data_IF_734951372322
#
_entry.id   IF_734951372322
#
_cell.length_a   1.000
_cell.length_b   1.000
_cell.length_c   1.000
_cell.angle_alpha   90.00
_cell.angle_beta   90.00
_cell.angle_gamma   90.00
#
_symmetry.space_group_name_H-M   'P 1'
#
loop_
_entity.id
_entity.type
_entity.pdbx_description
1 polymer ?
#
# COMPACT_ATOMS: atom_id res chain seq x y z
N UNK A 1 -0.36 6.94 -21.48
CA UNK A 1 -0.66 8.56 -20.42
C UNK A 1 1.28 8.67 -20.04
N UNK A 2 1.81 9.52 -20.06
CA UNK A 2 2.93 10.19 -19.87
C UNK A 2 3.55 9.12 -18.69
N UNK A 3 2.65 9.77 -17.11
CA UNK A 3 2.78 9.47 -16.11
C UNK A 3 3.47 7.89 -16.30
N UNK A 4 2.19 7.34 -16.52
CA UNK A 4 2.09 5.50 -16.60
C UNK A 4 3.58 5.08 -17.26
N UNK A 5 3.84 5.28 -18.12
CA UNK A 5 5.51 5.32 -19.47
C UNK A 5 6.46 5.62 -18.41
N UNK A 6 6.44 6.29 -17.35
CA UNK A 6 7.92 7.08 -16.50
C UNK A 6 7.74 5.92 -15.59
N UNK A 7 6.73 5.53 -14.74
CA UNK A 7 6.73 4.99 -13.74
C UNK A 7 6.88 3.44 -14.09
N UNK A 8 6.33 3.07 -15.79
CA UNK A 8 7.04 1.56 -16.18
C UNK A 8 8.15 1.26 -16.30
N UNK A 9 9.08 2.44 -16.88
CA UNK A 9 9.81 2.21 -17.50
C UNK A 9 10.97 2.32 -15.88
N UNK A 10 10.76 3.29 -15.08
CA UNK A 10 11.74 3.31 -13.57
C UNK A 10 11.36 2.22 -12.82
N UNK A 11 10.35 1.21 -12.96
CA UNK A 11 10.68 0.12 -12.31
C UNK A 11 11.33 -0.88 -12.43
N UNK A 12 11.04 -0.86 -14.48
CA UNK A 12 11.95 -1.86 -15.57
C UNK A 12 13.45 -1.47 -15.14
N UNK A 13 13.96 -0.54 -15.56
CA UNK A 13 15.21 0.18 -14.87
C UNK A 13 16.14 -0.43 -13.69
N UNK A 14 15.10 0.00 -12.73
CA UNK A 14 15.11 -0.74 -11.22
C UNK A 14 15.32 -2.38 -11.39
N UNK A 15 14.88 -3.21 -12.30
CA UNK A 15 14.90 -4.25 -12.06
C UNK A 15 13.76 -4.86 -10.79
N UNK A 16 12.66 -4.22 -11.21
CA UNK A 16 11.53 -4.33 -9.76
C UNK A 16 10.57 -5.53 -10.49
N UNK A 17 10.57 -6.13 -11.34
CA UNK A 17 9.77 -7.23 -11.55
C UNK A 17 9.93 -8.32 -10.60
N UNK A 18 11.00 -8.45 -9.82
CA UNK A 18 11.44 -9.49 -9.18
C UNK A 18 10.55 -9.51 -7.56
N UNK A 19 10.84 -8.17 -7.44
CA UNK A 19 10.15 -7.40 -6.02
C UNK A 19 8.55 -7.79 -6.21
N UNK A 20 8.10 -7.27 -7.66
CA UNK A 20 6.63 -7.21 -7.53
C UNK A 20 6.14 -8.67 -7.52
N UNK A 21 6.63 -9.98 -8.34
CA UNK A 21 6.58 -11.36 -7.72
C UNK A 21 6.51 -11.38 -6.47
N UNK A 22 7.71 -10.75 -6.01
CA UNK A 22 7.54 -11.67 -4.33
C UNK A 22 6.70 -10.86 -3.45
N UNK A 23 5.94 -9.72 -3.97
CA UNK A 23 4.97 -9.15 -3.30
C UNK A 23 3.78 -10.05 -3.78
N UNK A 24 3.43 -10.21 -5.13
CA UNK A 24 2.45 -10.34 -5.49
C UNK A 24 2.02 -11.58 -4.83
N UNK A 25 2.90 -12.91 -4.95
CA UNK A 25 3.05 -14.63 -4.23
C UNK A 25 2.76 -14.30 -2.85
N UNK A 26 3.23 -13.31 -2.25
CA UNK A 26 2.94 -13.26 -0.83
C UNK A 26 1.20 -12.79 -0.27
N UNK A 27 0.97 -11.84 -1.07
CA UNK A 27 -0.98 -11.96 -0.82
C UNK A 27 -1.31 -12.50 -1.68
N UNK A 28 -0.87 -13.60 -2.21
CA UNK A 28 -2.41 -14.47 -3.47
C UNK A 28 -1.60 -15.85 -3.03
N UNK A 29 -1.30 -16.57 -4.02
CA UNK A 29 -0.99 -18.01 -3.89
C UNK A 29 0.71 -17.68 -4.87
N UNK A 30 1.66 -18.55 -3.68
CA UNK A 30 3.14 -19.04 -3.90
C UNK A 30 3.35 -19.30 -4.97
N UNK A 31 2.03 -20.14 -5.40
CA UNK A 31 2.78 -21.11 -7.33
C UNK A 31 2.22 -20.26 -8.18
N UNK A 32 1.51 -18.97 -7.76
CA UNK A 32 1.40 -18.65 -8.99
C UNK A 32 2.14 -17.47 -9.60
N UNK A 33 2.38 -17.22 -10.46
CA UNK A 33 3.91 -16.18 -11.30
C UNK A 33 3.60 -14.98 -12.10
N UNK A 34 3.58 -14.07 -11.49
CA UNK A 34 3.34 -13.02 -12.77
C UNK A 34 4.83 -13.28 -13.59
N UNK A 35 4.11 -12.59 -14.79
CA UNK A 35 5.51 -13.12 -16.30
C UNK A 35 5.60 -11.59 -16.94
N UNK A 36 6.33 -10.81 -16.58
CA UNK A 36 6.62 -9.73 -17.23
C UNK A 36 6.97 -9.28 -18.90
N UNK A 37 6.59 -8.58 -19.84
CA UNK A 37 7.34 -8.59 -20.78
C UNK A 37 8.61 -7.96 -20.66
N UNK A 38 9.14 -8.07 -21.90
CA UNK A 38 11.18 -7.09 -21.98
C UNK A 38 10.83 -5.73 -21.46
N UNK A 39 9.86 -5.26 -22.51
CA UNK A 39 9.14 -3.69 -21.94
C UNK A 39 8.04 -3.56 -20.92
N UNK A 40 8.17 -4.25 -20.35
CA UNK A 40 6.56 -4.24 -18.96
C UNK A 40 5.38 -3.80 -19.47
N UNK A 41 4.77 -3.98 -20.40
CA UNK A 41 3.67 -3.63 -21.22
C UNK A 41 2.57 -4.67 -21.21
N UNK A 42 3.14 -6.20 -21.31
CA UNK A 42 2.16 -7.32 -20.95
C UNK A 42 3.04 -7.99 -19.56
N UNK A 43 1.45 -8.45 -18.90
CA UNK A 43 2.43 -8.94 -17.98
C UNK A 43 1.24 -10.58 -18.36
N UNK A 44 1.89 -11.88 -18.46
CA UNK A 44 1.18 -13.29 -18.40
C UNK A 44 1.13 -13.91 -16.58
N UNK A 45 0.59 -14.63 -16.61
CA UNK A 45 0.94 -15.88 -15.69
C UNK A 45 1.22 -16.86 -15.67
N UNK A 46 1.80 -17.66 -14.94
CA UNK A 46 2.06 -19.13 -14.53
C UNK A 46 1.74 -19.89 -13.57
N UNK A 47 1.38 -21.26 -13.29
CA UNK A 47 0.97 -21.48 -12.51
C UNK A 47 2.11 -22.68 -12.08
N UNK A 48 2.51 -22.88 -10.84
CA UNK A 48 3.51 -24.34 -10.79
C UNK A 48 2.71 -25.33 -10.18
N UNK A 49 2.51 -26.41 -11.60
CA UNK A 49 1.79 -27.58 -10.97
C UNK A 49 2.57 -28.83 -10.34
N UNK A 50 1.73 -30.16 -10.22
CA UNK A 50 2.60 -31.05 -9.42
C UNK A 50 3.67 -31.70 -10.67
N UNK A 51 4.37 -32.30 -9.92
CA UNK A 51 5.60 -33.33 -10.94
C UNK A 51 6.61 -31.89 -12.07
N UNK A 52 7.02 -31.06 -11.08
CA UNK A 52 7.28 -30.17 -12.13
C UNK A 52 7.12 -29.24 -13.27
N UNK A 53 5.42 -29.23 -13.46
CA UNK A 53 4.86 -29.15 -14.71
C UNK A 53 4.39 -27.50 -14.60
N UNK A 54 5.12 -26.45 -15.36
CA UNK A 54 4.49 -24.89 -14.91
C UNK A 54 3.15 -24.99 -16.64
N UNK A 55 2.45 -24.59 -16.27
CA UNK A 55 1.25 -23.84 -17.02
C UNK A 55 1.36 -22.93 -17.17
N UNK A 56 1.46 -22.01 -18.17
CA UNK A 56 1.47 -20.81 -18.69
C UNK A 56 0.04 -20.22 -19.21
N UNK A 57 -0.13 -18.78 -19.55
CA UNK A 57 -0.96 -17.99 -19.76
C UNK A 57 -2.22 -18.64 -18.84
N UNK A 58 -2.55 -18.37 -17.42
CA UNK A 58 -3.25 -18.96 -16.98
C UNK A 58 -4.12 -17.56 -16.89
N UNK A 59 -5.36 -17.51 -16.32
CA UNK A 59 -6.20 -16.66 -15.86
C UNK A 59 -6.55 -16.18 -14.97
N UNK A 60 -6.11 -15.37 -14.16
CA UNK A 60 -6.58 -14.99 -12.78
C UNK A 60 -8.06 -14.31 -12.77
N UNK A 61 -8.30 -13.97 -11.51
CA UNK A 61 -9.27 -13.75 -11.13
C UNK A 61 -9.16 -12.09 -10.71
N UNK A 62 -10.37 -11.28 -10.45
CA UNK A 62 -10.26 -9.60 -10.38
C UNK A 62 -9.50 -9.39 -9.09
N UNK A 63 -9.77 -10.55 -7.81
CA UNK A 63 -8.89 -10.34 -6.53
C UNK A 63 -7.53 -10.16 -7.04
N UNK A 64 -7.08 -11.00 -7.24
CA UNK A 64 -5.44 -11.40 -7.97
C UNK A 64 -4.94 -10.06 -8.97
N UNK A 65 -5.96 -9.52 -9.55
CA UNK A 65 -5.62 -8.59 -10.70
C UNK A 65 -5.19 -7.30 -9.83
N UNK A 66 -6.48 -7.06 -9.10
CA UNK A 66 -6.27 -5.99 -7.91
C UNK A 66 -5.20 -6.00 -6.95
N UNK A 67 -4.85 -7.18 -6.65
CA UNK A 67 -3.89 -7.35 -6.01
C UNK A 67 -2.20 -7.04 -6.41
N UNK A 68 -2.07 -7.44 -8.04
CA UNK A 68 -0.83 -7.41 -8.86
C UNK A 68 -0.73 -5.76 -8.83
N UNK A 69 -1.94 -4.46 -9.17
CA UNK A 69 -1.83 -3.60 -9.47
C UNK A 69 -1.46 -2.91 -8.47
N UNK A 70 -1.91 -3.31 -7.20
CA UNK A 70 -1.48 -2.79 -5.51
C UNK A 70 0.19 -3.03 -5.48
N UNK A 71 0.64 -4.27 -5.64
CA UNK A 71 2.01 -4.38 -5.72
C UNK A 71 2.76 -3.69 -6.75
N UNK A 72 2.25 -3.59 -7.92
CA UNK A 72 3.31 -2.76 -8.81
C UNK A 72 3.34 -1.41 -8.19
N UNK A 73 2.36 -0.89 -7.43
CA UNK A 73 2.03 0.52 -7.12
C UNK A 73 3.21 0.37 -6.07
N UNK A 74 3.09 -0.29 -4.98
CA UNK A 74 3.66 -0.83 -3.68
C UNK A 74 5.09 -0.79 -3.95
N UNK A 75 5.84 -1.27 -5.07
CA UNK A 75 7.24 -1.52 -5.20
C UNK A 75 7.29 0.22 -5.77
N UNK A 76 6.82 0.50 -6.58
CA UNK A 76 6.70 1.70 -6.82
C UNK A 76 7.03 2.76 -6.02
N UNK A 77 6.27 3.05 -4.81
CA UNK A 77 6.16 3.64 -3.57
C UNK A 77 7.47 3.47 -2.88
N UNK A 78 7.73 2.43 -2.94
CA UNK A 78 9.37 2.25 -2.29
C UNK A 78 10.11 2.46 -3.04
N UNK A 79 10.72 2.03 -4.20
CA UNK A 79 11.67 2.92 -4.72
C UNK A 79 11.63 3.94 -5.27
N UNK A 80 10.26 4.72 -5.01
CA UNK A 80 10.31 6.36 -4.94
C UNK A 80 10.75 6.75 -3.60
N UNK A 81 10.10 6.08 -2.23
CA UNK A 81 10.78 6.79 -0.95
C UNK A 81 12.70 6.55 -0.79
N UNK A 82 13.44 5.27 -1.42
CA UNK A 82 14.44 4.87 -1.51
C UNK A 82 15.27 6.09 -1.78
N UNK A 83 14.36 6.87 -3.27
CA UNK A 83 15.23 7.72 -3.96
C UNK A 83 15.62 9.29 -3.36
N UNK A 84 13.79 9.70 -2.89
CA UNK A 84 14.01 10.77 -1.89
C UNK A 84 14.63 10.89 -0.54
N UNK A 85 14.78 9.66 0.19
CA UNK A 85 16.01 9.49 1.10
C UNK A 85 17.32 10.06 1.27
N UNK A 86 17.47 9.69 -0.28
CA UNK A 86 18.91 10.07 -0.55
C UNK A 86 19.07 11.64 -0.55
N UNK A 87 19.50 12.55 0.06
CA UNK A 87 19.80 14.07 0.68
C UNK A 87 20.63 14.83 -0.24
N UNK A 88 21.30 13.98 -0.81
CA UNK A 88 22.18 14.46 -2.19
C UNK A 88 21.14 14.19 -3.59
N UNK A 89 21.01 15.16 -4.30
CA UNK A 89 20.23 14.88 -5.28
C UNK A 89 20.90 14.32 -6.74
N UNK A 90 22.00 14.57 -6.16
CA UNK A 90 22.76 14.74 -7.62
C UNK A 90 23.26 13.13 -7.75
N UNK A 91 22.88 11.93 -6.77
CA UNK A 91 23.39 10.73 -6.14
C UNK A 91 22.09 10.14 -6.81
N UNK A 92 21.13 10.47 -6.58
CA UNK A 92 19.66 10.27 -6.79
C UNK A 92 19.79 9.41 -8.19
N UNK A 93 18.85 7.79 -8.31
CA UNK A 93 18.73 7.15 -9.56
C UNK A 93 17.97 7.96 -10.26
N UNK A 94 17.23 8.99 -10.12
CA UNK A 94 16.37 9.69 -11.41
C UNK A 94 16.00 11.18 -10.40
N UNK A 95 16.08 12.12 -10.84
CA UNK A 95 14.91 13.08 -10.62
C UNK A 95 13.71 13.64 -11.12
N UNK A 96 12.75 12.58 -11.54
CA UNK A 96 11.82 12.72 -11.60
C UNK A 96 10.78 12.97 -10.80
N UNK A 97 11.14 12.49 -9.18
CA UNK A 97 10.14 12.41 -8.24
C UNK A 97 10.59 13.83 -7.44
N UNK A 98 11.55 14.64 -7.58
CA UNK A 98 12.22 15.44 -6.83
C UNK A 98 10.74 16.46 -6.05
N UNK A 99 9.97 16.87 -7.10
CA UNK A 99 9.00 17.25 -6.26
C UNK A 99 7.52 16.87 -6.02
N UNK A 100 7.97 15.63 -5.94
CA UNK A 100 6.71 14.77 -5.39
C UNK A 100 6.45 15.04 -3.82
N UNK A 101 5.49 15.80 -3.53
CA UNK A 101 5.21 16.21 -2.55
C UNK A 101 3.75 15.37 -1.53
N UNK A 102 3.16 14.68 -2.73
CA UNK A 102 1.74 13.97 -1.57
C UNK A 102 1.27 12.69 -2.71
N UNK A 103 1.38 11.52 -1.89
CA UNK A 103 1.03 10.33 -1.89
C UNK A 103 -0.55 9.86 -1.80
N UNK A 104 -1.22 9.69 -1.76
CA UNK A 104 -2.94 9.28 -2.16
C UNK A 104 -3.13 7.70 -2.28
N UNK A 105 -3.69 7.10 -1.13
CA UNK A 105 -3.34 5.75 -1.39
C UNK A 105 -5.03 5.33 -0.81
N UNK A 106 -5.55 5.29 -1.72
CA UNK A 106 -7.26 5.00 -1.69
C UNK A 106 -7.73 3.47 -2.14
N UNK A 107 -7.96 3.05 -0.25
CA UNK A 107 -8.75 1.92 0.13
C UNK A 107 -7.87 0.62 -0.35
N UNK A 108 -6.99 0.43 -0.25
CA UNK A 108 -5.80 -0.70 -0.82
C UNK A 108 -6.26 -2.13 -0.33
N UNK A 109 -7.13 -2.12 -0.17
CA UNK A 109 -7.38 -3.65 0.72
C UNK A 109 -8.74 -4.40 -0.25
N UNK A 110 -9.45 -4.24 -1.12
CA UNK A 110 -10.64 -4.87 -1.37
C UNK A 110 -10.88 -6.21 -1.61
N UNK A 111 -9.68 -6.85 -1.67
CA UNK A 111 -9.82 -8.32 -2.24
C UNK A 111 -8.84 -8.89 -1.13
N UNK A 112 -8.22 -8.46 -0.07
CA UNK A 112 -7.71 -9.55 0.90
C UNK A 112 -8.29 -9.84 2.18
N UNK A 113 -7.43 -11.20 2.25
CA UNK A 113 -8.05 -11.78 3.40
C UNK A 113 -7.07 -10.81 4.62
N UNK A 114 -7.66 -11.41 5.91
CA UNK A 114 -7.27 -10.61 6.76
C UNK A 114 -5.99 -10.37 7.86
N UNK A 115 -5.43 -11.78 7.17
CA UNK A 115 -4.25 -11.88 7.54
C UNK A 115 -3.41 -11.13 6.73
N UNK A 116 -4.02 -10.71 5.21
CA UNK A 116 -2.57 -10.40 4.51
C UNK A 116 -3.37 -9.06 4.43
N UNK A 117 -4.31 -8.35 4.66
CA UNK A 117 -4.31 -7.03 5.13
C UNK A 117 -4.01 -6.28 6.19
N UNK A 118 -3.62 -7.35 7.31
CA UNK A 118 -3.01 -7.27 8.71
C UNK A 118 -1.74 -6.82 8.17
N UNK A 119 -0.63 -7.63 7.23
CA UNK A 119 0.31 -7.27 6.74
C UNK A 119 0.80 -6.67 5.93
N UNK A 120 -0.39 -6.17 4.74
CA UNK A 120 -0.17 -5.25 4.20
C UNK A 120 0.00 -3.48 4.88
N UNK A 121 -1.04 -3.75 5.65
CA UNK A 121 -1.29 -2.03 6.74
C UNK A 121 0.15 -1.90 7.49
N UNK A 122 0.73 -2.79 8.38
CA UNK A 122 2.23 -3.12 8.82
C UNK A 122 3.22 -2.81 7.58
N UNK A 123 3.51 -3.21 6.43
CA UNK A 123 4.09 -2.69 5.55
C UNK A 123 4.03 -1.54 4.74
N UNK A 124 2.91 -1.21 4.93
CA UNK A 124 2.21 0.81 4.39
C UNK A 124 3.11 1.46 5.55
N UNK A 125 2.60 1.22 7.03
CA UNK A 125 2.96 2.15 8.26
C UNK A 125 4.59 2.11 8.25
N UNK A 126 5.10 1.00 7.97
CA UNK A 126 6.29 0.66 8.27
C UNK A 126 7.67 1.77 6.98
N UNK A 127 6.77 1.34 5.82
CA UNK A 127 7.10 2.47 4.74
C UNK A 127 7.41 3.23 4.60
N UNK A 128 6.13 4.02 5.17
CA UNK A 128 5.69 5.69 5.88
C UNK A 128 6.89 6.27 6.59
N UNK A 129 6.84 5.02 7.61
CA UNK A 129 8.10 5.70 8.98
C UNK A 129 9.31 5.51 8.49
N UNK A 130 9.66 5.10 7.49
CA UNK A 130 10.56 4.88 7.05
C UNK A 130 11.54 6.29 5.55
N UNK A 131 10.23 6.53 5.53
CA UNK A 131 10.43 7.88 4.73
C UNK A 131 10.99 8.81 5.52
N UNK A 132 11.98 9.55 5.19
CA UNK A 132 13.04 10.69 5.47
C UNK A 132 12.95 11.95 5.01
N UNK A 133 12.18 12.23 4.22
CA UNK A 133 11.89 13.12 2.99
C UNK A 133 10.55 13.83 3.67
N UNK A 134 10.30 15.26 2.95
CA UNK A 134 8.97 15.37 3.10
C UNK A 134 7.95 15.17 2.25
N UNK A 135 7.50 13.77 2.45
CA UNK A 135 6.52 13.17 1.81
C UNK A 135 5.32 13.61 2.74
N UNK A 136 3.61 13.94 2.18
CA UNK A 136 2.84 13.52 3.05
C UNK A 136 2.10 12.46 2.57
N UNK A 137 1.20 11.90 3.54
CA UNK A 137 0.45 10.53 2.77
C UNK A 137 -0.55 10.39 3.42
N UNK A 138 -1.55 10.55 2.32
CA UNK A 138 -3.32 10.47 2.53
C UNK A 138 -3.50 9.44 2.27
N UNK A 139 -4.02 8.33 3.36
CA UNK A 139 -4.64 7.04 3.12
C UNK A 139 -6.06 7.01 3.59
N UNK A 140 -6.98 6.59 2.51
CA UNK A 140 -8.73 6.48 2.86
C UNK A 140 -8.89 4.77 2.99
N UNK A 141 -9.66 4.36 3.74
CA UNK A 141 -10.00 2.97 3.50
C UNK A 141 -11.68 3.54 4.45
N UNK A 142 -12.37 2.62 3.86
CA UNK A 142 -14.03 2.13 4.28
C UNK A 142 -13.43 0.71 5.43
N UNK A 143 -12.27 0.06 5.39
CA UNK A 143 -12.25 -1.63 6.06
C UNK A 143 -11.59 -1.08 7.43
N UNK A 144 -12.15 -0.90 8.58
CA UNK A 144 -12.28 -1.03 10.06
C UNK A 144 -11.06 -2.04 10.76
N UNK A 145 -10.48 -2.92 10.22
CA UNK A 145 -9.44 -3.86 11.04
C UNK A 145 -8.25 -2.80 10.09
N UNK A 146 -8.36 -2.42 8.70
CA UNK A 146 -7.17 -1.88 8.00
C UNK A 146 -6.80 -0.35 8.81
N UNK A 147 -7.81 0.05 9.61
CA UNK A 147 -7.54 1.26 9.97
C UNK A 147 -7.14 0.98 10.82
N UNK A 148 -7.62 0.00 12.15
CA UNK A 148 -7.01 -0.59 13.52
C UNK A 148 -5.63 -0.73 13.38
N UNK A 149 -5.42 -1.36 12.39
CA UNK A 149 -3.88 -1.58 12.32
C UNK A 149 -2.83 -0.50 12.18
N UNK A 150 -4.04 0.34 11.02
CA UNK A 150 -3.02 1.95 10.76
C UNK A 150 -3.27 2.50 12.13
N UNK A 151 -3.57 3.17 12.68
CA UNK A 151 -4.19 3.41 13.79
C UNK A 151 -3.35 3.51 15.22
N UNK A 152 -2.72 1.94 15.50
CA UNK A 152 -2.28 1.62 16.18
C UNK A 152 -0.63 1.52 15.48
N UNK A 153 -0.21 1.20 15.07
CA UNK A 153 1.20 1.58 14.34
C UNK A 153 1.22 3.19 14.17
N UNK A 154 0.71 3.95 13.47
CA UNK A 154 0.93 5.67 13.55
C UNK A 154 0.88 5.73 15.34
N UNK A 155 0.47 5.31 16.38
CA UNK A 155 -0.12 5.35 17.39
C UNK A 155 0.98 6.02 18.62
N UNK A 156 2.32 5.32 18.19
CA UNK A 156 3.40 5.04 18.83
C UNK A 156 4.39 5.53 18.20
N UNK A 157 5.56 6.46 18.96
CA UNK A 157 6.95 6.91 18.56
C UNK A 157 7.50 5.63 17.83
N UNK A 158 8.33 6.12 16.98
CA UNK A 158 9.33 5.14 16.24
C UNK A 158 10.69 5.43 16.14
N UNK A 159 11.84 5.49 17.43
CA UNK A 159 12.89 6.14 17.07
C UNK A 159 13.71 5.28 16.28
N UNK A 160 13.64 4.35 15.61
CA UNK A 160 14.22 3.63 14.48
C UNK A 160 14.62 4.14 13.62
N UNK A 161 13.27 4.95 13.34
CA UNK A 161 12.55 5.69 12.29
C UNK A 161 12.12 7.17 12.03
N UNK A 162 12.72 7.44 13.01
CA UNK A 162 12.58 8.90 13.34
C UNK A 162 11.55 9.41 13.43
N UNK A 163 9.87 8.83 13.66
CA UNK A 163 8.78 9.15 13.31
C UNK A 163 8.39 8.97 14.88
N UNK A 164 7.60 10.46 14.70
CA UNK A 164 6.69 10.58 16.27
C UNK A 164 5.25 10.48 15.58
N UNK A 165 4.72 9.85 16.43
CA UNK A 165 3.02 9.95 16.54
C UNK A 165 2.43 11.45 16.31
N UNK A 166 2.86 12.36 16.50
CA UNK A 166 2.21 13.66 16.38
C UNK A 166 2.06 14.37 14.96
N UNK A 167 3.12 13.55 14.10
CA UNK A 167 2.91 13.63 12.65
C UNK A 167 1.90 13.07 12.05
N UNK A 168 0.94 12.65 12.44
CA UNK A 168 0.01 11.76 11.70
C UNK A 168 -1.17 11.93 12.18
N UNK A 169 -2.19 12.63 11.79
CA UNK A 169 -3.79 12.76 11.90
C UNK A 169 -4.24 12.10 11.19
N UNK A 170 -5.50 11.18 12.13
CA UNK A 170 -7.03 10.30 12.02
C UNK A 170 -8.26 11.35 12.15
N UNK A 171 -8.83 10.60 10.69
CA UNK A 171 -10.16 11.78 11.19
C UNK A 171 -10.94 10.28 9.90
N UNK A 172 -12.66 10.66 10.58
CA UNK A 172 -13.24 10.08 10.02
C UNK A 172 -14.03 11.01 9.38
N UNK A 173 -14.80 10.25 8.53
CA UNK A 173 -15.62 10.89 7.24
C UNK A 173 -16.85 10.92 7.50
N UNK A 174 -17.71 11.98 8.48
CA UNK A 174 -19.21 11.92 9.27
C UNK A 174 -20.29 12.27 7.73
N UNK A 175 -21.59 11.66 7.56
CA UNK A 175 -22.25 11.96 6.88
C UNK A 175 -23.53 12.88 7.92
N UNK A 176 -23.74 14.19 7.52
CA UNK A 176 -24.35 15.17 8.07
C UNK A 176 -25.77 15.16 7.60
N UNK A 177 -26.80 15.36 8.93
CA UNK A 177 -28.28 15.57 8.31
C UNK A 177 -28.59 15.61 7.31
N UNK A 178 -28.21 17.02 6.74
CA UNK A 178 -27.87 17.83 5.45
C UNK A 178 -28.31 17.21 4.26
N UNK A 179 -27.18 16.34 4.19
CA UNK A 179 -26.69 15.37 3.03
C UNK A 179 -25.24 15.99 3.23
N UNK A 180 -24.76 16.39 3.61
CA UNK A 180 -23.00 17.10 2.93
C UNK A 180 -22.24 15.75 4.38
N UNK A 181 -21.11 16.31 3.71
CA UNK A 181 -20.05 15.55 4.65
C UNK A 181 -18.94 16.13 5.53
N UNK A 182 -18.42 15.90 6.65
CA UNK A 182 -17.50 16.62 7.28
C UNK A 182 -16.45 15.37 7.89
N UNK A 183 -15.55 16.17 7.68
CA UNK A 183 -14.15 15.44 8.43
C UNK A 183 -13.98 15.34 9.80
N UNK A 184 -14.05 14.49 10.90
CA UNK A 184 -14.17 14.77 12.08
C UNK A 184 -12.94 14.09 12.79
N UNK A 185 -11.86 14.26 13.88
CA UNK A 185 -10.90 13.90 14.69
C UNK A 185 -11.36 12.47 15.05
N UNK A 186 -10.61 11.47 15.09
CA UNK A 186 -10.90 10.52 15.20
C UNK A 186 -9.90 9.85 16.46
N UNK A 187 -10.13 10.09 17.69
CA UNK A 187 -9.09 9.91 18.91
C UNK A 187 -9.12 8.57 18.76
N UNK A 188 -9.93 7.89 18.91
CA UNK A 188 -10.23 6.46 19.27
C UNK A 188 -10.12 5.39 18.29
N UNK A 189 -9.43 4.29 18.74
CA UNK A 189 -9.71 3.31 17.49
C UNK A 189 -11.18 2.86 17.33
N UNK A 190 -11.45 3.00 16.06
CA UNK A 190 -12.85 2.45 16.04
C UNK A 190 -13.48 1.30 16.26
N UNK A 191 -12.62 0.13 16.11
CA UNK A 191 -12.91 -1.22 16.40
C UNK A 191 -12.40 -1.48 17.69
N UNK A 192 -13.38 -1.06 18.92
CA UNK A 192 -14.00 -2.05 19.46
C UNK A 192 -15.40 -2.14 19.47
N UNK A 193 -15.93 -3.24 18.42
CA UNK A 193 -17.34 -3.50 18.62
C UNK A 193 -17.91 -3.55 20.17
N UNK A 194 -16.69 -4.56 20.91
CA UNK A 194 -17.15 -4.00 22.83
C UNK A 194 -17.44 -2.76 23.19
N UNK A 195 -17.17 -1.81 22.47
CA UNK A 195 -17.34 -0.46 23.04
C UNK A 195 -18.47 0.13 22.34
N UNK A 196 -18.39 -0.39 21.16
CA UNK A 196 -19.79 -0.12 20.46
C UNK A 196 -21.09 -0.53 21.43
N UNK A 197 -21.07 -1.85 21.34
CA UNK A 197 -22.12 -2.80 22.18
C UNK A 197 -22.02 -2.10 23.53
N UNK A 198 -21.42 -2.12 24.27
CA UNK A 198 -21.33 -1.51 25.84
C UNK A 198 -21.85 0.08 25.47
N UNK A 199 -21.69 0.97 24.72
CA UNK A 199 -22.55 2.32 24.52
C UNK A 199 -23.82 2.39 24.45
N UNK A 200 -24.25 0.90 23.35
CA UNK A 200 -25.41 1.06 23.17
C UNK A 200 -26.48 0.21 24.39
N UNK A 201 -25.45 -0.03 25.37
CA UNK A 201 -26.47 -0.96 26.40
C UNK A 201 -26.82 0.27 27.81
N UNK A 202 -25.83 0.97 27.52
CA UNK A 202 -25.63 2.63 28.38
C UNK A 202 -27.05 3.52 27.56
N UNK A 203 -27.62 3.34 26.66
CA UNK A 203 -28.97 4.21 26.05
C UNK A 203 -29.96 3.84 26.81
#
# INVERSE_FOLDING_TARGET
NAFTDLALNFLKDQGQDTNIVSHFQRYTNNKLTPLFSENFEEITFSIAGGNDVTIQNVKISRGEESNLIWCIFYSLLEQIVNTLNEDDTTNRVTQEFNDLKYVFIDDPVSSLDDNHLIELAVNIAKLIKSSLNNLHYIITTHNPLFYNVLFNEFNNDEPLYRYNRDQSEKKRLEKLDDGTFSLVNSNDSPFSYHLFLLSELEK
#
